data_IF_756107956558
#
_entry.id   IF_756107956558
#
_cell.length_a   1.000
_cell.length_b   1.000
_cell.length_c   1.000
_cell.angle_alpha   90.00
_cell.angle_beta   90.00
_cell.angle_gamma   90.00
#
_symmetry.space_group_name_H-M   'P 1'
#
loop_
_entity.id
_entity.type
_entity.pdbx_description
1 polymer ?
#
# COMPACT_ATOMS: atom_id res chain seq x y z
N UNK A 1 -14.36 -18.06 0.99
CA UNK A 1 -13.04 -17.30 1.01
C UNK A 1 -12.53 -17.03 2.41
N UNK A 2 -10.99 -17.36 2.71
CA UNK A 2 -10.76 -17.27 3.80
C UNK A 2 -9.99 -15.78 3.70
N UNK A 3 -10.69 -15.14 4.27
CA UNK A 3 -9.89 -13.85 4.62
C UNK A 3 -8.97 -14.05 5.97
N UNK A 4 -7.92 -13.53 5.30
CA UNK A 4 -6.91 -12.98 5.88
C UNK A 4 -6.69 -12.21 7.44
N UNK A 5 -5.93 -12.38 8.61
CA UNK A 5 -6.85 -11.59 9.86
C UNK A 5 -5.85 -9.88 9.21
N UNK A 6 -6.52 -8.92 9.79
CA UNK A 6 -6.47 -7.75 9.56
C UNK A 6 -5.05 -7.11 10.47
N UNK A 7 -4.35 -6.53 9.24
CA UNK A 7 -2.73 -6.84 9.67
C UNK A 7 -2.58 -4.95 9.88
N UNK A 8 -1.94 -4.64 10.89
CA UNK A 8 -1.72 -3.26 11.16
C UNK A 8 -0.44 -3.02 10.35
N UNK A 9 -0.40 -1.57 9.66
CA UNK A 9 0.14 -1.20 8.36
C UNK A 9 0.79 -0.19 9.16
N UNK A 10 2.16 -0.07 9.20
CA UNK A 10 3.11 0.63 9.77
C UNK A 10 3.78 0.94 8.82
N UNK A 11 3.98 2.22 8.63
CA UNK A 11 4.46 2.93 8.14
C UNK A 11 5.83 4.16 8.50
N UNK A 12 7.13 3.97 8.37
CA UNK A 12 8.10 5.48 8.71
C UNK A 12 7.81 6.41 8.19
N UNK A 13 7.81 7.83 9.21
CA UNK A 13 8.07 9.10 8.85
C UNK A 13 9.55 9.47 7.71
N UNK A 14 8.86 9.16 6.69
CA UNK A 14 10.40 9.90 5.76
C UNK A 14 10.40 11.58 5.86
N UNK A 15 11.52 12.12 5.59
CA UNK A 15 11.80 13.47 5.77
C UNK A 15 11.61 13.81 3.99
N UNK A 16 10.44 15.16 3.76
CA UNK A 16 10.67 15.33 2.66
C UNK A 16 8.75 14.54 1.67
N UNK A 17 8.65 13.67 2.28
CA UNK A 17 7.39 12.63 1.89
C UNK A 17 6.57 12.66 3.05
N UNK A 18 4.94 12.52 2.50
CA UNK A 18 3.94 12.59 3.05
C UNK A 18 3.41 11.21 2.53
N UNK A 19 2.33 10.19 3.59
CA UNK A 19 1.37 9.21 3.43
C UNK A 19 0.07 9.96 2.70
N UNK A 20 0.09 9.62 1.36
CA UNK A 20 -0.91 9.90 0.75
C UNK A 20 -2.24 9.18 1.07
N UNK A 21 -2.29 7.71 0.41
CA UNK A 21 -3.33 6.58 0.43
C UNK A 21 -2.23 5.28 0.78
N UNK A 22 -3.61 4.65 1.73
CA UNK A 22 -3.16 3.13 1.62
C UNK A 22 -4.42 2.44 1.53
N UNK A 23 -3.99 1.53 0.69
CA UNK A 23 -5.86 0.86 0.30
C UNK A 23 -5.42 -0.52 0.61
N UNK A 24 -6.35 -1.67 0.90
CA UNK A 24 -5.97 -3.13 0.37
C UNK A 24 -7.29 -3.46 0.26
N UNK A 25 -7.09 -4.77 -0.20
CA UNK A 25 -8.17 -5.62 -0.58
C UNK A 25 -7.89 -6.82 -0.54
N UNK A 26 -8.95 -8.00 -0.18
CA UNK A 26 -9.05 -9.59 -0.06
C UNK A 26 -8.48 -10.30 -1.33
N UNK A 27 -7.92 -10.84 -1.34
CA UNK A 27 -7.83 -11.71 -2.58
C UNK A 27 -7.88 -13.37 -1.80
N UNK A 28 -8.18 -14.27 -2.63
CA UNK A 28 -8.04 -15.71 -1.83
C UNK A 28 -6.70 -16.77 -1.53
N UNK A 29 -6.11 -16.50 -0.61
CA UNK A 29 -4.73 -16.84 0.14
C UNK A 29 -4.05 -15.37 -0.05
N UNK A 30 -4.25 -14.35 -0.71
CA UNK A 30 -3.36 -13.11 -1.01
C UNK A 30 -4.11 -12.04 -0.29
N UNK A 31 -3.50 -10.80 0.07
CA UNK A 31 -3.85 -9.61 0.16
C UNK A 31 -3.15 -8.54 -1.05
N UNK A 32 -4.34 -7.75 -1.82
CA UNK A 32 -3.42 -6.89 -2.50
C UNK A 32 -3.49 -5.64 -1.68
N UNK A 33 -2.11 -5.12 -1.72
CA UNK A 33 -2.24 -3.68 -1.10
C UNK A 33 -1.42 -2.12 -2.10
N UNK A 34 -1.94 -1.45 -2.06
CA UNK A 34 -1.68 -0.69 -2.70
C UNK A 34 -1.50 1.20 -1.69
N UNK A 35 -0.32 1.30 -2.36
CA UNK A 35 0.44 2.23 -1.16
C UNK A 35 1.01 3.85 -2.13
N UNK A 36 1.03 4.73 -1.83
CA UNK A 36 1.06 5.74 -2.35
C UNK A 36 1.75 7.15 -1.15
N UNK A 37 2.61 7.67 -1.29
CA UNK A 37 3.35 8.84 -0.86
C UNK A 37 3.41 10.11 -1.53
N UNK A 38 3.05 11.45 -1.24
CA UNK A 38 3.47 12.57 -1.95
C UNK A 38 5.03 13.24 -1.98
N UNK A 39 5.74 13.45 -2.60
CA UNK A 39 6.99 14.06 -2.43
C UNK A 39 6.82 15.47 -1.55
N UNK A 40 6.92 16.28 -0.42
CA UNK A 40 5.92 17.55 -0.61
C UNK A 40 6.77 18.43 -1.43
N UNK A 41 8.07 18.21 -1.98
CA UNK A 41 8.87 19.59 -2.76
C UNK A 41 8.48 19.27 -4.14
N UNK A 42 7.73 18.37 -4.60
CA UNK A 42 7.05 18.32 -6.09
C UNK A 42 5.64 18.51 -6.02
N UNK A 43 5.17 17.56 -5.00
CA UNK A 43 3.74 17.26 -5.24
C UNK A 43 3.54 16.41 -5.72
N UNK A 44 4.34 15.28 -6.46
CA UNK A 44 4.32 14.16 -7.03
C UNK A 44 4.14 13.00 -6.67
N UNK A 45 3.66 12.28 -6.64
CA UNK A 45 3.14 11.06 -6.31
C UNK A 45 4.01 10.13 -6.68
N UNK A 46 4.47 8.92 -5.65
CA UNK A 46 5.21 7.73 -5.73
C UNK A 46 4.42 6.27 -5.24
N UNK A 47 4.06 5.57 -5.74
CA UNK A 47 3.22 5.12 -5.79
C UNK A 47 3.84 2.85 -6.14
N UNK A 48 3.58 2.27 -5.34
CA UNK A 48 3.35 0.73 -5.73
C UNK A 48 1.69 -0.04 -4.98
N UNK A 49 2.09 -0.44 -5.85
CA UNK A 49 0.75 -1.87 -5.50
C UNK A 49 1.33 -3.09 -5.81
N UNK A 50 1.06 -4.20 -4.59
CA UNK A 50 1.66 -5.44 -4.85
C UNK A 50 0.43 -6.48 -4.35
N UNK A 51 0.79 -7.78 -4.60
CA UNK A 51 -0.36 -8.60 -4.03
C UNK A 51 0.48 -9.62 -2.67
N UNK A 52 0.66 -9.77 -1.89
CA UNK A 52 1.01 -10.18 -0.03
C UNK A 52 0.12 -11.32 -0.11
N UNK A 53 1.38 -12.83 0.25
CA UNK A 53 0.37 -14.27 1.01
C UNK A 53 0.97 -13.96 2.64
N UNK A 54 0.26 -14.83 2.48
CA UNK A 54 0.20 -15.55 4.20
C UNK A 54 1.36 -15.71 4.54
N UNK A 55 2.62 -16.07 3.57
CA UNK A 55 4.29 -15.95 3.96
C UNK A 55 5.08 -15.21 3.70
N UNK A 56 4.21 -13.86 3.20
CA UNK A 56 4.75 -12.71 3.31
C UNK A 56 5.72 -12.72 2.01
N UNK A 57 5.24 -13.51 0.86
CA UNK A 57 6.09 -13.19 -0.18
C UNK A 57 5.24 -11.95 -1.28
N UNK A 58 6.13 -11.32 -1.64
CA UNK A 58 5.39 -10.13 -2.20
C UNK A 58 5.52 -9.83 -4.03
N UNK A 59 4.49 -9.67 -4.72
CA UNK A 59 4.49 -9.75 -5.91
C UNK A 59 3.94 -8.25 -6.56
N UNK A 60 5.23 -7.86 -6.85
CA UNK A 60 4.97 -6.22 -7.52
C UNK A 60 3.69 -6.26 -8.82
N UNK A 61 2.77 -5.42 -8.78
CA UNK A 61 1.54 -5.25 -9.61
C UNK A 61 1.77 -4.31 -10.69
N UNK A 62 1.96 -3.11 -9.78
CA UNK A 62 2.54 -1.57 -10.54
C UNK A 62 3.38 -0.62 -9.60
N UNK A 63 4.21 0.04 -10.18
CA UNK A 63 4.91 0.85 -9.52
C UNK A 63 5.61 2.08 -10.25
N UNK A 64 5.14 3.30 -9.80
CA UNK A 64 5.79 4.31 -10.70
C UNK A 64 5.54 5.60 -9.86
N UNK A 65 5.81 6.57 -10.46
CA UNK A 65 5.65 8.20 -9.88
C UNK A 65 4.76 8.83 -10.89
N UNK A 66 4.42 10.16 -10.88
CA UNK A 66 2.74 10.94 -10.84
C UNK A 66 1.77 11.77 -10.74
N UNK A 67 0.79 11.95 -11.10
CA UNK A 67 0.04 12.04 -10.38
C UNK A 67 -0.90 11.53 -9.31
N UNK A 68 -1.97 12.52 -8.61
CA UNK A 68 -2.70 11.41 -8.11
C UNK A 68 -3.70 10.77 -8.84
N UNK A 69 -4.46 11.16 -9.92
CA UNK A 69 -4.96 10.69 -11.09
C UNK A 69 -4.42 9.27 -11.85
N UNK A 70 -3.18 9.22 -11.97
CA UNK A 70 -2.12 8.28 -12.26
C UNK A 70 -2.17 7.12 -11.11
N UNK A 71 -2.19 7.55 -9.81
CA UNK A 71 -2.20 6.28 -9.07
C UNK A 71 -3.72 5.62 -9.30
N UNK A 72 -4.19 6.41 -8.90
CA UNK A 72 -6.12 6.09 -8.93
C UNK A 72 -6.49 5.48 -10.31
N UNK A 73 -5.73 5.64 -11.66
CA UNK A 73 -6.09 4.67 -12.63
C UNK A 73 -5.53 3.32 -12.66
N UNK A 74 -4.28 3.37 -11.86
CA UNK A 74 -3.85 1.75 -11.80
C UNK A 74 -4.45 1.04 -10.38
N UNK A 75 -4.94 1.55 -9.58
CA UNK A 75 -5.58 1.33 -8.55
C UNK A 75 -7.47 0.80 -9.14
N UNK A 76 -7.43 1.82 -10.10
CA UNK A 76 -9.15 1.04 -10.28
C UNK A 76 -8.99 0.34 -11.19
N UNK A 77 -7.75 -0.25 -12.31
CA UNK A 77 -7.36 -1.05 -13.13
C UNK A 77 -7.27 -2.12 -12.46
N UNK A 78 -6.43 -2.33 -11.23
CA UNK A 78 -6.03 -3.82 -10.78
C UNK A 78 -7.19 -3.86 -9.83
N UNK A 79 -7.68 -3.02 -9.16
CA UNK A 79 -9.45 -3.48 -8.26
C UNK A 79 -10.09 -3.86 -9.19
N UNK A 80 -10.38 -3.53 -11.00
CA UNK A 80 -11.76 -4.09 -11.70
C UNK A 80 -10.58 -5.91 -11.99
N UNK A 81 -9.46 -5.83 -11.83
CA UNK A 81 -9.18 -6.99 -12.74
C UNK A 81 -8.89 -8.40 -11.51
N UNK A 82 -8.81 -7.93 -10.17
CA UNK A 82 -8.17 -9.04 -8.67
C UNK A 82 -9.61 -8.31 -7.76
N UNK A 83 -10.18 -7.90 -7.53
CA UNK A 83 -11.45 -8.01 -6.85
C UNK A 83 -12.35 -7.93 -7.10
N UNK A 84 -13.12 -6.94 -7.96
CA UNK A 84 -14.37 -6.90 -8.20
C UNK A 84 -14.68 -8.33 -8.59
N UNK A 85 -14.24 -9.20 -9.64
CA UNK A 85 -14.25 -10.62 -10.29
C UNK A 85 -14.72 -11.52 -8.76
N UNK A 86 -14.01 -11.23 -7.51
CA UNK A 86 -14.48 -11.96 -6.12
C UNK A 86 -15.32 -11.29 -4.96
N UNK A 87 -16.22 -9.93 -5.74
CA UNK A 87 -17.08 -9.33 -4.69
C UNK A 87 -16.40 -8.59 -4.16
N UNK A 88 -14.66 -8.40 -4.10
CA UNK A 88 -14.48 -7.49 -3.15
C UNK A 88 -14.04 -6.08 -3.71
N UNK A 89 -13.70 -5.05 -2.47
CA UNK A 89 -13.54 -3.96 -2.75
C UNK A 89 -12.48 -3.46 -2.13
N UNK A 90 -11.66 -2.22 -2.97
CA UNK A 90 -10.87 -1.56 -1.67
C UNK A 90 -11.01 -0.80 -0.60
N UNK A 91 -10.57 -0.70 0.47
CA UNK A 91 -10.75 -0.03 1.57
C UNK A 91 -9.29 0.59 2.15
N UNK A 92 -9.68 1.55 2.52
CA UNK A 92 -8.95 2.92 2.66
C UNK A 92 -8.51 2.43 4.19
N UNK A 93 -7.11 2.03 4.46
CA UNK A 93 -6.76 1.91 5.67
C UNK A 93 -5.62 3.29 6.35
N UNK A 94 -5.89 3.70 7.94
CA UNK A 94 -5.09 4.42 8.06
C UNK A 94 -3.66 3.63 8.54
N UNK A 95 -2.64 4.25 8.50
CA UNK A 95 -1.33 3.57 8.70
C UNK A 95 -1.08 4.03 10.31
N UNK A 96 -0.37 2.85 11.14
CA UNK A 96 0.29 3.27 12.59
C UNK A 96 1.44 4.24 12.17
N UNK A 97 1.99 5.20 12.00
CA UNK A 97 2.92 6.27 12.18
C UNK A 97 3.98 5.74 13.48
N UNK A 98 5.13 4.56 12.53
CA UNK A 98 6.27 4.52 13.82
C UNK A 98 7.02 5.93 13.94
N UNK A 99 7.70 6.13 15.13
CA UNK A 99 8.32 6.99 15.36
C UNK A 99 9.34 7.45 13.80
N UNK A 100 10.05 8.60 14.06
CA UNK A 100 10.97 8.89 12.71
C UNK A 100 12.30 8.17 12.56
N UNK A 101 11.81 7.46 10.93
CA UNK A 101 13.15 6.41 10.86
C UNK A 101 14.60 6.84 11.04
N UNK A 102 14.98 5.55 11.94
CA UNK A 102 17.00 6.30 12.38
C UNK A 102 17.56 5.37 11.48
N UNK A 103 17.66 5.41 10.76
CA UNK A 103 18.37 4.48 9.44
C UNK A 103 19.85 3.70 10.31
N UNK A 104 20.17 3.93 11.62
CA UNK A 104 20.96 3.26 12.41
C UNK A 104 20.36 2.32 13.21
N UNK A 105 18.82 2.22 12.73
CA UNK A 105 17.80 1.08 14.07
C UNK A 105 16.67 0.87 13.11
N UNK A 106 17.04 0.37 12.35
CA UNK A 106 15.71 -0.27 10.79
C UNK A 106 14.61 -0.55 11.91
N UNK A 107 14.69 -1.42 12.84
CA UNK A 107 13.54 -1.91 13.43
C UNK A 107 13.20 -1.97 14.80
N UNK A 108 11.83 -1.31 15.48
CA UNK A 108 12.29 -1.28 17.15
C UNK A 108 11.84 -2.68 17.14
N UNK A 109 12.72 -3.33 18.26
CA UNK A 109 12.35 -4.55 18.24
C UNK A 109 11.39 -4.86 19.50
N UNK A 110 9.82 -4.79 18.97
CA UNK A 110 8.96 -5.74 20.16
C UNK A 110 8.61 -6.93 19.38
#
# INVERSE_FOLDING_TARGET
>A
MQRLPEQDIYVYKTPGEEVHKILVGDLDGKRLKAFSKVATASGEIIYKIFSEDAHKNIETLAEGKGTAEDFMREVNRLGRQYLEPLGESWREVQPKVLANFDPRNPCPKH
#
